data_IF_991706501375
#
_entry.id   IF_991706501375
#
_cell.length_a   1.000
_cell.length_b   1.000
_cell.length_c   1.000
_cell.angle_alpha   90.00
_cell.angle_beta   90.00
_cell.angle_gamma   90.00
#
_symmetry.space_group_name_H-M   'P 1'
#
loop_
_entity.id
_entity.type
_entity.pdbx_description
1 polymer ?
#
# COMPACT_ATOMS: atom_id res chain seq x y z
N UNK A 1 24.48 -0.59 0.98
CA UNK A 1 23.20 0.23 1.46
C UNK A 1 22.15 0.67 0.40
N UNK A 2 22.87 1.04 -0.53
CA UNK A 2 21.37 1.72 -1.79
C UNK A 2 20.91 1.02 -2.69
N UNK A 3 20.93 -0.23 -2.53
CA UNK A 3 19.28 -0.82 -2.92
C UNK A 3 18.58 -1.16 -2.24
N UNK A 4 18.61 -1.56 -0.97
CA UNK A 4 17.46 -1.58 0.13
C UNK A 4 16.39 -0.77 0.15
N UNK A 5 16.92 0.83 0.03
CA UNK A 5 16.10 1.39 0.33
C UNK A 5 15.25 2.24 -0.53
N UNK A 6 15.99 1.80 -1.40
CA UNK A 6 14.78 1.34 -3.23
C UNK A 6 13.92 0.38 -2.92
N UNK A 7 14.46 -0.89 -2.57
CA UNK A 7 13.51 -1.68 -2.39
C UNK A 7 12.18 -1.24 -1.39
N UNK A 8 12.91 -1.11 -0.79
CA UNK A 8 11.57 -0.43 0.67
C UNK A 8 10.53 0.34 0.02
N UNK A 9 10.76 1.96 -0.90
CA UNK A 9 10.40 2.36 -1.38
C UNK A 9 9.20 2.11 -2.16
N UNK A 10 9.82 1.03 -3.29
CA UNK A 10 9.20 0.26 -3.76
C UNK A 10 7.99 -0.69 -3.42
N UNK A 11 7.99 -1.53 -2.64
CA UNK A 11 7.22 -2.08 -1.90
C UNK A 11 6.22 -0.93 -1.26
N UNK A 12 6.43 0.06 -0.72
CA UNK A 12 5.52 0.82 0.31
C UNK A 12 4.82 1.89 -1.12
N UNK A 13 5.34 2.15 -2.30
CA UNK A 13 4.43 2.45 -3.23
C UNK A 13 3.34 1.29 -4.18
N UNK A 14 3.64 -0.11 -4.25
CA UNK A 14 3.40 -1.08 -4.52
C UNK A 14 2.32 -1.11 -3.33
N UNK A 15 2.07 -0.71 -2.18
CA UNK A 15 1.60 -1.13 -1.22
C UNK A 15 -0.16 -0.06 -0.79
N UNK A 16 0.54 0.77 -1.53
CA UNK A 16 -0.05 2.44 -1.00
C UNK A 16 -0.86 2.37 -3.09
N UNK A 17 -0.79 2.13 -3.72
CA UNK A 17 -1.29 1.52 -5.25
C UNK A 17 -2.15 0.31 -5.11
N UNK A 18 -2.06 -0.26 -3.90
CA UNK A 18 -3.06 -0.97 -3.75
C UNK A 18 -4.03 -1.35 -2.94
N UNK A 19 -3.53 -0.73 -2.06
CA UNK A 19 -4.69 -0.10 -0.68
C UNK A 19 -6.02 0.86 -1.20
N UNK A 20 -5.24 1.58 -2.47
CA UNK A 20 -5.96 3.02 -2.87
C UNK A 20 -6.96 2.51 -4.15
N UNK A 21 -6.38 0.97 -4.36
CA UNK A 21 -7.37 0.44 -5.71
C UNK A 21 -8.21 -0.80 -5.07
N UNK A 22 -7.78 -1.13 -3.47
CA UNK A 22 -9.22 -1.90 -2.94
C UNK A 22 -10.47 -1.96 -3.36
N UNK A 23 -10.89 -0.91 -3.13
CA UNK A 23 -12.26 -0.32 -3.95
C UNK A 23 -12.96 -0.39 -5.04
N UNK A 24 -11.39 0.04 -5.88
CA UNK A 24 -12.22 0.06 -7.29
C UNK A 24 -12.24 1.66 -7.70
N UNK A 25 -12.18 2.36 -6.82
CA UNK A 25 -12.30 3.74 -6.91
C UNK A 25 -11.49 4.41 -6.19
N UNK A 26 -10.61 5.16 -7.08
CA UNK A 26 -9.98 6.15 -6.51
C UNK A 26 -10.33 7.45 -6.48
N UNK A 27 -10.57 7.87 -5.22
CA UNK A 27 -10.91 9.36 -4.67
C UNK A 27 -9.30 10.23 -4.94
N UNK A 28 -10.16 11.66 -4.58
CA UNK A 28 -8.95 12.83 -4.57
C UNK A 28 -7.95 12.45 -3.82
N UNK A 29 -8.49 12.52 -2.33
CA UNK A 29 -7.36 12.13 -1.70
C UNK A 29 -6.45 11.11 -1.40
N UNK A 30 -6.67 9.60 -2.26
CA UNK A 30 -6.01 8.83 -2.90
C UNK A 30 -5.11 9.32 -3.36
N UNK A 31 -5.36 9.84 -4.61
CA UNK A 31 -4.38 10.43 -5.45
C UNK A 31 -3.23 11.43 -5.14
N UNK A 32 -3.93 12.19 -4.37
CA UNK A 32 -2.60 13.50 -3.41
C UNK A 32 -2.15 12.41 -2.53
N UNK A 33 -2.33 11.31 -1.83
CA UNK A 33 -1.63 10.76 -1.41
C UNK A 33 -0.01 10.33 -2.06
N UNK A 34 -0.14 9.17 -3.60
CA UNK A 34 0.24 8.94 -4.76
C UNK A 34 1.40 10.52 -4.96
N UNK A 35 0.50 11.76 -4.95
CA UNK A 35 1.45 12.80 -5.12
C UNK A 35 2.52 13.27 -3.77
N UNK A 36 2.17 12.99 -2.65
CA UNK A 36 2.63 12.85 -1.46
C UNK A 36 3.56 12.00 -1.71
N UNK A 37 3.58 10.93 -1.35
CA UNK A 37 4.65 9.69 -2.05
C UNK A 37 5.51 9.87 -2.66
N UNK A 38 5.65 10.91 -4.05
CA UNK A 38 6.67 11.11 -5.03
C UNK A 38 7.12 12.12 -4.54
N UNK A 39 6.81 13.10 -3.87
CA UNK A 39 7.34 14.62 -2.95
C UNK A 39 8.25 13.50 -2.21
N UNK A 40 7.69 12.95 -0.67
CA UNK A 40 8.71 12.51 0.00
C UNK A 40 9.48 11.74 -0.26
N UNK A 41 9.90 10.75 -1.48
CA UNK A 41 10.57 9.81 -1.84
C UNK A 41 11.73 10.29 -2.96
N UNK A 42 11.42 11.68 -3.69
CA UNK A 42 12.12 12.47 -4.48
C UNK A 42 13.56 12.91 -4.57
N UNK A 43 14.31 12.65 -2.85
CA UNK A 43 15.50 12.92 -2.60
C UNK A 43 16.34 11.09 -2.85
N UNK A 44 14.86 10.25 -3.11
CA UNK A 44 16.17 8.67 -3.69
C UNK A 44 16.47 9.00 -5.12
N UNK A 45 15.98 9.63 -5.90
CA UNK A 45 16.48 10.00 -7.44
C UNK A 45 17.76 10.70 -7.60
N UNK A 46 18.49 10.38 -6.27
CA UNK A 46 20.04 10.76 -6.67
C UNK A 46 20.49 8.89 -6.71
N UNK A 47 20.03 8.15 -6.74
CA UNK A 47 20.36 6.98 -7.24
C UNK A 47 19.54 6.25 -8.52
N UNK A 48 20.34 5.98 -9.35
CA UNK A 48 20.28 6.16 -11.03
C UNK A 48 18.87 5.01 -11.32
N UNK A 49 18.78 3.85 -10.44
CA UNK A 49 17.86 3.15 -10.24
C UNK A 49 16.77 3.69 -10.10
N UNK A 50 16.87 4.24 -8.79
CA UNK A 50 15.34 4.90 -8.24
C UNK A 50 14.80 5.95 -9.62
N UNK A 51 15.76 6.72 -9.76
CA UNK A 51 15.71 7.61 -10.89
C UNK A 51 14.81 7.21 -12.03
N UNK A 52 15.19 5.97 -12.53
CA UNK A 52 14.52 5.17 -13.95
C UNK A 52 13.03 4.94 -13.54
N UNK A 53 12.72 4.52 -12.17
CA UNK A 53 11.65 4.23 -11.77
C UNK A 53 10.63 5.51 -11.39
N UNK A 54 11.27 6.50 -10.53
CA UNK A 54 10.91 8.10 -10.98
C UNK A 54 10.37 8.26 -12.06
N UNK A 55 10.92 8.38 -12.71
CA UNK A 55 10.51 8.89 -14.52
C UNK A 55 9.71 8.26 -15.23
N UNK A 56 8.96 7.17 -14.56
CA UNK A 56 8.05 6.22 -15.01
C UNK A 56 6.75 6.86 -14.97
N UNK A 57 6.89 6.90 -12.96
CA UNK A 57 5.43 7.00 -12.44
C UNK A 57 5.29 8.22 -12.28
N UNK A 58 5.84 9.14 -12.36
CA UNK A 58 5.41 10.73 -11.99
C UNK A 58 4.78 11.29 -12.97
N UNK A 59 4.92 11.35 -14.38
CA UNK A 59 3.81 11.74 -15.40
C UNK A 59 2.58 11.07 -15.04
N UNK A 60 2.63 9.97 -14.56
CA UNK A 60 0.75 9.48 -14.68
C UNK A 60 0.31 9.99 -13.14
N UNK A 61 1.36 10.15 -12.29
CA UNK A 61 0.58 10.77 -10.86
C UNK A 61 0.78 12.44 -10.71
N UNK A 62 0.93 12.88 -12.03
CA UNK A 62 1.08 14.47 -12.34
C UNK A 62 -0.28 14.73 -13.46
N UNK A 63 -0.28 13.80 -14.38
CA UNK A 63 -1.43 13.58 -15.52
C UNK A 63 -3.01 14.14 -14.60
N UNK A 64 -3.31 13.61 -13.18
CA UNK A 64 -4.02 13.78 -12.04
C UNK A 64 -5.18 12.91 -12.96
N UNK A 65 -5.30 12.55 -14.21
CA UNK A 65 -6.44 11.62 -13.86
C UNK A 65 -6.86 10.79 -13.51
N UNK A 66 -7.41 10.58 -12.50
CA UNK A 66 -7.83 9.65 -11.54
C UNK A 66 -8.60 8.26 -12.23
N UNK A 67 -8.11 7.11 -12.77
CA UNK A 67 -8.66 6.62 -13.68
C UNK A 67 -8.29 5.19 -13.65
N UNK A 68 -9.23 3.71 -13.62
CA UNK A 68 -8.52 2.61 -13.78
C UNK A 68 -7.26 2.50 -14.60
N UNK A 69 -6.69 2.98 -15.71
CA UNK A 69 -6.23 2.80 -16.71
C UNK A 69 -4.31 3.25 -16.11
N UNK A 70 -4.61 3.93 -15.20
CA UNK A 70 -3.64 4.65 -14.71
C UNK A 70 -2.58 4.03 -13.80
N UNK A 71 -4.01 3.49 -12.74
CA UNK A 71 -3.67 2.74 -11.87
C UNK A 71 -2.73 1.26 -12.36
N UNK A 72 -3.66 0.62 -13.66
CA UNK A 72 -3.12 -0.94 -13.82
C UNK A 72 -1.63 -0.50 -14.69
N UNK A 73 -1.67 1.07 -15.28
CA UNK A 73 -0.18 1.50 -15.46
C UNK A 73 1.03 1.54 -14.29
N UNK A 74 0.49 2.03 -13.34
CA UNK A 74 1.27 1.93 -12.49
C UNK A 74 1.89 0.88 -11.83
N UNK A 75 0.49 -0.14 -11.76
CA UNK A 75 1.07 -1.50 -10.87
C UNK A 75 1.84 -2.41 -12.20
N UNK A 76 1.54 -1.88 -13.15
CA UNK A 76 2.78 -2.72 -14.19
C UNK A 76 4.45 -2.23 -14.21
N UNK A 77 4.38 -1.04 -13.92
CA UNK A 77 5.48 -0.40 -13.60
C UNK A 77 6.62 -0.79 -12.43
N UNK A 78 5.68 -0.45 -11.52
CA UNK A 78 6.17 -1.52 -10.11
C UNK A 78 6.34 -2.71 -10.21
N UNK A 79 5.57 -3.48 -10.57
CA UNK A 79 5.33 -4.77 -10.42
C UNK A 79 6.97 -5.23 -11.45
N UNK A 80 7.32 -5.15 -12.37
CA UNK A 80 8.27 -5.26 -13.74
C UNK A 80 9.70 -4.60 -12.67
N UNK A 81 9.76 -3.32 -12.21
CA UNK A 81 10.61 -2.94 -11.17
C UNK A 81 11.02 -4.22 -10.41
N UNK A 82 10.11 -4.55 -9.49
CA UNK A 82 10.02 -5.45 -8.10
C UNK A 82 10.48 -6.68 -8.77
N UNK A 83 9.99 -7.31 -9.87
CA UNK A 83 10.77 -8.50 -10.52
C UNK A 83 12.06 -8.72 -11.18
N UNK A 84 12.44 -7.22 -11.83
CA UNK A 84 13.64 -7.15 -12.34
C UNK A 84 15.28 -6.49 -11.38
N UNK A 85 14.35 -6.46 -9.78
CA UNK A 85 15.52 -5.93 -8.61
C UNK A 85 15.16 -6.40 -7.18
N UNK A 86 14.57 -7.47 -7.40
CA UNK A 86 13.60 -8.27 -6.51
C UNK A 86 13.48 -9.73 -6.47
N UNK A 87 14.85 -10.10 -6.13
CA UNK A 87 14.07 -11.69 -5.47
C UNK A 87 14.50 -12.09 -3.56
N UNK A 88 14.09 -11.55 -2.96
CA UNK A 88 14.12 -13.02 -1.89
C UNK A 88 13.02 -13.01 -1.29
N UNK A 89 12.22 -14.31 -0.46
CA UNK A 89 10.84 -14.29 0.60
C UNK A 89 11.08 -14.07 1.82
N UNK A 90 11.68 -12.38 1.72
CA UNK A 90 11.58 -12.31 3.48
C UNK A 90 10.35 -10.86 3.96
N UNK A 91 10.62 -12.24 4.82
CA UNK A 91 9.26 -11.06 6.03
C UNK A 91 9.53 -9.13 5.71
N UNK A 92 10.18 -8.53 5.50
CA UNK A 92 10.73 -7.32 6.16
C UNK A 92 9.81 -6.73 4.72
N UNK A 93 9.72 -7.14 3.02
CA UNK A 93 9.40 -6.64 2.08
C UNK A 93 8.07 -6.31 2.35
N UNK A 94 7.38 -7.09 2.81
CA UNK A 94 5.78 -6.97 3.44
C UNK A 94 5.71 -6.16 4.32
N UNK A 95 6.31 -5.49 5.53
CA UNK A 95 5.92 -4.63 6.09
C UNK A 95 6.42 -3.07 5.32
N UNK A 96 6.79 -3.10 4.37
CA UNK A 96 6.97 -1.58 3.29
C UNK A 96 5.52 -1.95 2.77
N UNK A 97 4.93 -3.25 2.14
CA UNK A 97 4.08 -2.79 1.57
C UNK A 97 2.60 -2.90 2.48
N UNK A 98 2.37 -3.75 3.66
CA UNK A 98 1.39 -3.50 4.32
C UNK A 98 1.26 -1.54 5.12
N UNK A 99 2.64 -1.18 5.35
CA UNK A 99 2.62 0.37 5.08
C UNK A 99 1.75 1.85 4.28
N UNK A 100 2.21 0.60 3.01
CA UNK A 100 1.42 1.05 1.57
C UNK A 100 -0.05 1.33 2.11
N UNK A 101 -0.07 -0.27 1.82
CA UNK A 101 -1.94 -0.74 1.98
C UNK A 101 -2.39 0.48 3.20
N UNK A 102 -2.00 0.10 4.25
CA UNK A 102 -2.52 1.44 5.07
C UNK A 102 -2.56 2.83 5.17
N UNK A 103 -1.46 3.30 4.15
CA UNK A 103 -1.81 4.37 3.60
C UNK A 103 -2.23 5.28 2.65
N UNK A 104 -2.78 4.03 1.67
CA UNK A 104 -3.91 3.77 0.90
C UNK A 104 -5.62 3.95 1.67
N UNK A 105 -5.61 3.28 2.36
CA UNK A 105 -6.89 2.75 2.83
C UNK A 105 -7.04 3.86 3.52
N UNK A 106 -6.53 4.60 4.55
CA UNK A 106 -6.41 5.79 5.48
C UNK A 106 -6.55 7.42 4.33
N UNK A 107 -5.92 7.11 3.00
CA UNK A 107 -5.89 8.47 2.46
C UNK A 107 -7.78 8.61 2.05
N UNK A 108 -8.40 8.09 1.67
CA UNK A 108 -9.91 8.25 1.41
C UNK A 108 -10.40 8.73 3.10
N UNK A 109 -9.87 8.68 4.14
CA UNK A 109 -10.69 9.46 5.28
C UNK A 109 -11.70 8.47 5.80
N UNK A 110 -12.24 7.27 5.23
CA UNK A 110 -13.01 6.61 5.50
C UNK A 110 -12.51 4.88 5.31
N UNK A 111 -12.85 4.07 6.34
CA UNK A 111 -12.52 3.09 6.14
C UNK A 111 -13.60 2.10 6.25
N UNK A 112 -14.18 1.09 5.17
CA UNK A 112 -15.29 0.50 4.83
C UNK A 112 -14.81 -1.28 4.51
N UNK A 113 -16.10 -1.65 4.68
CA UNK A 113 -16.04 -3.02 4.60
C UNK A 113 -15.86 -3.89 3.41
N UNK A 114 -15.56 -3.49 1.84
CA UNK A 114 -15.24 -3.76 1.26
C UNK A 114 -13.41 -4.00 1.34
N UNK A 115 -13.11 -2.46 1.43
CA UNK A 115 -11.63 -2.70 1.12
C UNK A 115 -10.95 -3.88 2.48
N UNK A 116 -12.08 -3.15 3.89
CA UNK A 116 -11.34 -4.65 4.92
C UNK A 116 -11.62 -6.22 4.34
N UNK A 117 -12.73 -6.72 3.43
CA UNK A 117 -12.71 -7.84 3.17
C UNK A 117 -11.38 -8.37 1.94
N UNK A 118 -10.99 -7.09 1.25
CA UNK A 118 -9.84 -7.42 0.20
C UNK A 118 -8.34 -7.26 1.16
N UNK A 119 -8.30 -6.43 1.92
CA UNK A 119 -7.28 -6.58 3.28
C UNK A 119 -6.99 -7.90 3.52
N UNK A 120 -8.50 -8.52 3.98
CA UNK A 120 -8.68 -9.67 4.69
C UNK A 120 -8.48 -10.87 3.11
N UNK A 121 -8.64 -10.78 2.10
CA UNK A 121 -7.99 -11.90 1.43
C UNK A 121 -6.54 -11.81 0.61
N UNK A 122 -5.82 -10.58 1.00
CA UNK A 122 -4.46 -10.65 1.33
C UNK A 122 -4.14 -11.02 2.32
N UNK A 123 -4.51 -11.33 3.06
CA UNK A 123 -4.29 -11.19 4.10
C UNK A 123 -4.20 -13.13 5.17
N UNK A 124 -5.02 -13.55 4.55
CA UNK A 124 -5.22 -15.03 3.67
C UNK A 124 -4.28 -15.85 2.97
N UNK A 125 -3.98 -15.09 1.77
CA UNK A 125 -2.96 -15.45 0.47
C UNK A 125 -1.81 -15.23 1.66
N UNK A 126 -1.51 -14.13 2.34
CA UNK A 126 0.02 -14.36 3.09
C UNK A 126 -0.36 -15.36 4.28
N UNK A 127 -0.92 -16.47 4.58
CA UNK A 127 -0.75 -16.55 5.88
C UNK A 127 0.26 -17.20 7.07
N UNK A 128 1.60 -16.98 6.42
CA UNK A 128 2.72 -17.48 6.88
C UNK A 128 2.95 -16.47 7.67
N UNK A 129 2.39 -15.22 7.93
CA UNK A 129 2.61 -13.90 8.37
C UNK A 129 1.98 -13.86 9.69
N UNK A 130 1.41 -14.53 9.86
CA UNK A 130 0.17 -14.50 11.02
C UNK A 130 0.83 -15.21 12.21
N UNK A 131 1.82 -15.28 12.36
CA UNK A 131 2.88 -15.46 13.70
C UNK A 131 3.72 -13.96 14.05
N UNK A 132 3.56 -13.33 13.23
CA UNK A 132 5.00 -12.39 13.14
C UNK A 132 4.36 -10.93 13.67
N UNK A 133 4.87 -10.15 14.70
CA UNK A 133 4.34 -9.09 14.91
C UNK A 133 4.70 -8.10 13.65
N UNK A 134 3.60 -6.66 13.12
CA UNK A 134 2.19 -6.35 13.94
C UNK A 134 0.60 -7.66 13.05
N UNK A 135 1.59 -8.45 12.28
CA UNK A 135 0.43 -9.14 11.29
C UNK A 135 -0.56 -10.09 12.49
N UNK A 136 0.14 -11.02 13.39
CA UNK A 136 -0.65 -11.57 14.17
C UNK A 136 -1.97 -10.65 14.80
N UNK A 137 -0.97 -9.33 15.66
CA UNK A 137 -2.46 -8.60 15.83
C UNK A 137 -3.43 -7.96 15.30
N UNK A 138 -3.16 -7.83 13.13
CA UNK A 138 -3.69 -7.56 12.61
C UNK A 138 -4.90 -8.60 11.99
N UNK A 139 -4.33 -9.93 11.68
CA UNK A 139 -5.28 -11.29 11.66
C UNK A 139 -6.42 -11.30 12.76
N UNK A 140 -6.21 -11.05 14.28
CA UNK A 140 -7.17 -11.18 15.29
C UNK A 140 -8.06 -9.90 14.88
N UNK A 141 -7.44 -8.41 14.43
CA UNK A 141 -8.17 -7.62 14.44
C UNK A 141 -9.44 -7.34 13.75
N UNK A 142 -8.75 -8.12 12.55
CA UNK A 142 -9.92 -7.99 11.22
C UNK A 142 -10.60 -8.98 11.22
N UNK A 143 -10.36 -10.56 11.72
CA UNK A 143 -11.26 -11.41 12.02
C UNK A 143 -12.38 -11.02 13.14
N UNK A 144 -11.99 -9.92 13.96
CA UNK A 144 -13.04 -9.68 15.03
C UNK A 144 -13.63 -8.83 14.10
N UNK A 145 -13.49 -7.61 13.41
CA UNK A 145 -14.17 -6.72 12.64
C UNK A 145 -15.03 -7.55 11.50
N UNK A 146 -14.74 -8.54 11.00
CA UNK A 146 -15.49 -9.41 9.96
C UNK A 146 -16.47 -10.32 10.71
N UNK A 147 -16.49 -10.32 11.73
CA UNK A 147 -17.59 -11.58 12.37
C UNK A 147 -18.64 -11.66 12.10
N UNK A 148 -19.56 -9.80 12.00
CA UNK A 148 -20.78 -9.87 11.33
C UNK A 148 -21.08 -9.50 9.76
N UNK A 149 -19.78 -10.24 9.08
CA UNK A 149 -19.47 -9.35 7.85
C UNK A 149 -19.72 -8.10 7.07
N UNK A 150 -19.71 -7.01 8.35
CA UNK A 150 -19.80 -5.36 7.82
C UNK A 150 -18.81 -4.78 8.90
N UNK A 151 -18.76 -3.38 8.55
CA UNK A 151 -17.53 -2.70 9.32
C UNK A 151 -18.54 -1.64 9.31
N UNK A 152 -18.83 -1.40 11.17
CA UNK A 152 -19.57 -0.19 11.63
C UNK A 152 -18.51 0.74 11.64
N UNK A 153 -19.23 1.89 12.11
CA UNK A 153 -18.53 3.38 12.47
C UNK A 153 -17.51 3.10 13.61
N UNK A 154 -17.52 2.32 14.87
CA UNK A 154 -16.83 1.64 16.04
C UNK A 154 -15.58 1.02 15.57
N UNK A 155 -16.03 -0.13 14.56
CA UNK A 155 -14.69 -0.59 14.02
C UNK A 155 -13.26 0.43 13.45
N UNK A 156 -14.54 0.85 11.99
CA UNK A 156 -14.07 1.57 11.48
C UNK A 156 -12.59 2.71 12.24
N UNK A 157 -12.98 2.75 14.07
CA UNK A 157 -12.32 4.01 14.14
C UNK A 157 -11.62 3.21 14.66
N UNK A 158 -11.64 1.69 15.25
CA UNK A 158 -10.45 1.05 15.42
C UNK A 158 -9.14 0.31 14.83
N UNK A 159 -9.76 0.26 13.89
CA UNK A 159 -9.04 -0.26 12.21
C UNK A 159 -7.82 1.72 11.87
N UNK A 160 -8.77 2.39 12.44
CA UNK A 160 -8.18 3.39 11.79
C UNK A 160 -7.04 4.13 12.47
N UNK A 161 -7.38 3.73 14.15
CA UNK A 161 -6.34 4.21 15.12
C UNK A 161 -5.08 2.49 14.99
N UNK A 162 -5.44 1.48 14.46
CA UNK A 162 -4.22 0.78 14.92
C UNK A 162 -3.31 0.91 13.17
N UNK A 163 -4.02 1.12 12.00
CA UNK A 163 -2.96 1.19 10.61
C UNK A 163 -2.63 2.55 11.09
N UNK A 164 -3.33 3.92 11.69
CA UNK A 164 -2.13 4.64 12.19
C UNK A 164 -1.00 4.44 12.60
N UNK A 165 -0.83 3.83 13.47
CA UNK A 165 0.25 3.62 15.00
C UNK A 165 1.22 2.28 13.65
N UNK A 166 0.79 2.10 12.94
CA UNK A 166 2.19 1.46 12.39
C UNK A 166 2.45 2.19 10.93
N UNK A 167 1.88 2.98 10.32
CA UNK A 167 2.51 3.84 9.40
C UNK A 167 3.80 4.66 10.55
N UNK A 168 5.16 4.72 10.00
CA UNK A 168 5.82 5.09 10.30
C UNK A 168 6.58 6.09 9.22
#
# INVERSE_FOLDING_TARGET
MNNQEIRNAAFQLAGLIYGISLDGVVTKNEYEALKSWCLENEPLCELELFQKLYREIKPIIDDGKVNSEEIEALKTIITRFLEANGEDQEVAPNMYFLNGIFKGILASGDVNTYEIYKLNQWLEKNEHLKKSAPFDELFTLIAAVLEDKKVDDAEAVKLKAFFAKLIK
#
